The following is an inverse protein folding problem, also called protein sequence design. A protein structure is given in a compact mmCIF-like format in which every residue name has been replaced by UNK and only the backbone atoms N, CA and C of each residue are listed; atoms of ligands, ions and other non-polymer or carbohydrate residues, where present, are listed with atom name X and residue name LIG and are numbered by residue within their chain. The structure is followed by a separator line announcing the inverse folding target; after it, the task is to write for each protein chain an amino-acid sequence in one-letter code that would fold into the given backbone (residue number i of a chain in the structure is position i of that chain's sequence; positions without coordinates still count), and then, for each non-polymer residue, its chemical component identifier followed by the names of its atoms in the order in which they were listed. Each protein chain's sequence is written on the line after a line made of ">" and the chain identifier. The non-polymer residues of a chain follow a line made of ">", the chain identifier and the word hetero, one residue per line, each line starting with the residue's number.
data_IF_011139007157
#
_entry.id   IF_011139007157
#
_cell.length_a   1.000
_cell.length_b   1.000
_cell.length_c   1.000
_cell.angle_alpha   90.00
_cell.angle_beta   90.00
_cell.angle_gamma   90.00
#
_symmetry.space_group_name_H-M   'P 1'
#
loop_
_entity.id
_entity.type
_entity.pdbx_description
1 polymer ?
#
# COMPACT_ATOMS: atom_id res chain seq x y z
N UNK A 1 56.54 31.36 46.56
CA UNK A 1 56.30 29.54 46.26
C UNK A 1 55.29 28.70 47.03
N UNK A 2 53.91 28.11 46.54
CA UNK A 2 53.01 28.15 45.81
C UNK A 2 51.69 27.74 46.33
N UNK A 3 51.27 28.28 45.94
CA UNK A 3 49.60 28.09 46.37
C UNK A 3 48.69 26.84 45.29
N UNK A 4 48.54 25.99 45.87
CA UNK A 4 47.95 24.73 44.20
C UNK A 4 47.06 24.06 45.68
N UNK A 5 45.82 24.50 46.24
CA UNK A 5 45.07 23.39 46.56
C UNK A 5 44.04 23.54 45.48
N UNK A 6 43.49 22.24 45.45
CA UNK A 6 42.34 21.64 44.85
C UNK A 6 41.39 22.52 44.38
N UNK A 7 41.26 22.83 43.11
CA UNK A 7 40.19 22.56 42.26
C UNK A 7 39.88 20.91 41.71
N UNK A 8 39.18 20.12 41.92
CA UNK A 8 39.40 18.86 41.11
C UNK A 8 38.23 18.17 41.99
N UNK A 9 36.88 18.28 41.94
CA UNK A 9 35.89 17.40 42.48
C UNK A 9 34.20 18.45 42.47
N UNK A 10 34.45 19.00 41.71
CA UNK A 10 32.81 19.13 41.19
C UNK A 10 32.31 19.17 39.64
N UNK A 11 33.68 19.01 38.82
CA UNK A 11 33.31 18.12 37.36
C UNK A 11 32.59 17.06 36.88
N UNK A 12 32.99 16.14 37.75
CA UNK A 12 32.58 14.27 37.94
C UNK A 12 31.55 13.52 38.05
N UNK A 13 30.86 14.49 38.66
CA UNK A 13 29.90 14.36 39.54
C UNK A 13 28.35 14.79 38.37
N UNK A 14 28.56 15.84 37.63
CA UNK A 14 28.07 16.65 36.88
C UNK A 14 27.61 15.66 35.80
N UNK A 15 28.87 14.80 35.56
CA UNK A 15 29.05 13.96 34.33
C UNK A 15 28.47 12.59 34.56
N UNK A 16 27.99 12.17 35.71
CA UNK A 16 27.54 10.49 36.03
C UNK A 16 26.39 11.27 36.23
N UNK A 17 25.75 12.50 36.57
CA UNK A 17 24.27 12.84 36.54
C UNK A 17 23.59 12.61 34.85
N UNK A 18 24.77 13.67 34.35
CA UNK A 18 23.91 13.50 33.05
C UNK A 18 23.91 12.21 32.33
N UNK A 19 24.86 11.02 31.95
CA UNK A 19 25.08 9.85 31.99
C UNK A 19 23.93 9.24 32.71
N UNK A 20 23.48 9.08 33.87
CA UNK A 20 21.94 8.55 34.72
C UNK A 20 20.97 8.85 34.02
N UNK A 21 20.96 9.99 34.00
CA UNK A 21 19.53 10.88 32.66
C UNK A 21 19.56 10.42 31.33
N UNK A 22 20.58 9.80 30.93
CA UNK A 22 20.81 9.29 28.89
C UNK A 22 20.48 8.02 29.56
N UNK A 23 21.03 6.86 30.86
CA UNK A 23 20.44 5.72 30.73
C UNK A 23 19.02 5.25 31.47
N UNK A 24 18.19 6.44 31.43
CA UNK A 24 16.96 6.08 31.61
C UNK A 24 16.20 6.37 30.68
N UNK A 25 16.86 6.74 29.14
CA UNK A 25 16.48 6.67 27.90
C UNK A 25 16.99 5.42 27.32
N UNK A 26 17.94 4.83 27.41
CA UNK A 26 18.16 3.59 26.89
C UNK A 26 18.35 2.28 27.61
N UNK A 27 17.70 2.25 28.63
CA UNK A 27 16.93 0.71 28.95
C UNK A 27 15.72 0.60 28.71
N UNK A 28 15.39 0.63 27.33
CA UNK A 28 13.94 -0.28 26.61
C UNK A 28 14.10 -0.51 24.98
N UNK A 29 15.58 -1.14 25.07
CA UNK A 29 15.84 -1.67 23.65
C UNK A 29 14.63 -3.14 23.36
N UNK A 30 13.77 -2.32 22.69
CA UNK A 30 13.14 -3.20 22.49
C UNK A 30 11.53 -1.76 21.88
N UNK A 31 11.68 -0.89 21.51
CA UNK A 31 10.84 0.00 21.39
C UNK A 31 9.64 -0.96 20.47
N UNK A 32 8.87 -1.70 20.62
CA UNK A 32 8.03 -1.32 19.79
C UNK A 32 7.08 -0.17 19.56
N UNK A 33 7.27 0.65 18.31
CA UNK A 33 6.94 1.76 17.95
C UNK A 33 5.67 2.14 18.00
N UNK A 34 5.41 2.91 19.07
CA UNK A 34 3.60 3.12 19.42
C UNK A 34 3.09 3.73 18.82
N UNK A 35 1.98 3.37 18.07
CA UNK A 35 0.92 3.56 17.37
C UNK A 35 1.00 5.13 18.08
N UNK A 36 0.84 5.41 16.61
CA UNK A 36 0.81 7.39 16.25
C UNK A 36 -0.55 7.78 16.51
N UNK A 37 -1.26 8.01 17.84
CA UNK A 37 -2.83 8.41 18.00
C UNK A 37 -3.15 9.63 17.66
N UNK A 38 -3.78 10.12 16.30
CA UNK A 38 -4.21 11.77 15.93
C UNK A 38 -5.58 12.20 16.11
N UNK A 39 -6.30 11.46 16.54
CA UNK A 39 -7.42 11.02 17.19
C UNK A 39 -7.93 11.50 18.76
N UNK A 40 -9.31 12.42 18.79
CA UNK A 40 -9.40 11.83 20.46
C UNK A 40 -9.84 10.68 20.55
N UNK A 41 -9.71 9.78 21.66
CA UNK A 41 -9.86 8.42 21.62
C UNK A 41 -9.90 8.22 23.34
N UNK A 42 -11.05 7.52 23.93
CA UNK A 42 -11.02 7.00 25.19
C UNK A 42 -9.53 6.48 25.55
N UNK A 43 -8.84 6.81 26.82
CA UNK A 43 -7.62 5.87 27.42
C UNK A 43 -7.77 4.50 27.54
N UNK A 44 -8.54 3.59 27.73
CA UNK A 44 -9.09 1.91 27.67
C UNK A 44 -8.97 1.58 26.06
N UNK A 45 -9.61 2.29 25.34
CA UNK A 45 -9.66 1.82 23.85
C UNK A 45 -8.22 1.72 23.20
N UNK A 46 -7.53 3.30 23.42
CA UNK A 46 -6.06 3.58 23.11
C UNK A 46 -5.37 2.12 23.81
N UNK A 47 -5.53 1.95 25.11
CA UNK A 47 -4.51 0.72 25.58
C UNK A 47 -4.96 -0.88 25.04
N UNK A 48 -6.35 -1.05 24.72
CA UNK A 48 -6.57 -2.01 23.91
C UNK A 48 -6.22 -2.14 22.37
N UNK A 49 -5.86 -1.15 21.75
CA UNK A 49 -5.42 -1.04 20.24
C UNK A 49 -3.99 -1.03 20.18
N UNK A 50 -3.22 -0.93 21.15
CA UNK A 50 -1.91 -0.41 21.67
C UNK A 50 -1.51 -2.35 21.65
N UNK A 51 -2.11 -3.06 22.51
CA UNK A 51 -1.91 -4.79 22.63
C UNK A 51 -2.61 -5.19 21.59
N UNK A 52 -3.83 -4.63 20.77
CA UNK A 52 -4.01 -5.58 19.50
C UNK A 52 -2.89 -5.25 18.67
N UNK A 53 -2.45 -4.16 18.39
CA UNK A 53 -1.52 -4.13 17.45
C UNK A 53 -0.07 -4.83 17.88
N UNK A 54 0.49 -5.14 18.85
CA UNK A 54 1.20 -6.12 19.69
C UNK A 54 0.99 -7.41 18.69
N UNK A 55 -0.39 -7.63 19.17
CA UNK A 55 -0.50 -8.85 18.66
C UNK A 55 -0.77 -9.40 17.34
N UNK A 56 -1.28 -8.05 16.31
CA UNK A 56 -0.40 -8.27 14.98
C UNK A 56 0.55 -8.26 14.67
N UNK A 57 1.72 -7.49 15.41
CA UNK A 57 3.25 -7.89 15.09
C UNK A 57 3.74 -9.13 15.20
N UNK A 58 2.78 -9.46 16.75
CA UNK A 58 3.22 -10.93 16.97
C UNK A 58 3.01 -11.57 15.83
N UNK A 59 2.06 -11.97 15.62
CA UNK A 59 0.96 -13.14 14.15
C UNK A 59 2.42 -12.69 13.25
N UNK A 60 2.55 -11.39 12.43
CA UNK A 60 3.26 -11.27 11.06
C UNK A 60 4.49 -12.09 11.68
N UNK A 61 5.51 -11.78 12.58
CA UNK A 61 6.58 -12.62 12.59
C UNK A 61 6.56 -14.25 12.73
N UNK A 62 5.55 -14.47 13.88
CA UNK A 62 4.96 -15.84 13.92
C UNK A 62 4.35 -16.50 12.98
N UNK A 63 4.30 -15.97 12.03
CA UNK A 63 3.01 -16.99 10.75
C UNK A 63 3.67 -16.62 9.92
N UNK A 64 4.65 -15.64 9.17
CA UNK A 64 5.43 -15.91 7.96
C UNK A 64 5.01 -15.86 7.17
N UNK A 65 3.55 -15.15 6.58
CA UNK A 65 2.72 -14.87 5.57
C UNK A 65 1.28 -15.94 5.50
N UNK A 66 1.67 -16.58 6.62
CA UNK A 66 0.23 -18.16 6.63
C UNK A 66 -0.97 -17.42 7.69
N UNK A 67 -0.96 -16.37 7.04
CA UNK A 67 -2.04 -15.38 8.01
C UNK A 67 -3.70 -15.81 7.45
N UNK A 68 -4.47 -16.16 8.87
CA UNK A 68 -5.75 -16.55 8.81
C UNK A 68 -6.53 -16.04 9.65
N UNK A 69 -7.78 -15.27 9.60
CA UNK A 69 -8.13 -15.07 11.39
C UNK A 69 -8.44 -15.53 12.15
N UNK A 70 -8.81 -17.18 12.21
CA UNK A 70 -8.92 -17.99 13.43
C UNK A 70 -6.93 -19.00 13.76
N UNK A 71 -6.10 -17.90 13.50
CA UNK A 71 -5.23 -18.06 14.27
C UNK A 71 -5.23 -17.35 15.40
N UNK A 72 -4.15 -17.90 16.63
CA UNK A 72 -4.27 -17.25 17.85
C UNK A 72 -4.00 -15.65 17.99
N UNK A 73 -3.28 -15.48 17.32
CA UNK A 73 -2.57 -14.48 17.55
C UNK A 73 -3.37 -13.06 16.79
N UNK A 74 -3.56 -13.69 15.68
CA UNK A 74 -4.51 -12.97 14.68
C UNK A 74 -6.06 -12.97 15.40
N UNK A 75 -6.20 -13.61 15.86
CA UNK A 75 -8.02 -13.66 16.57
C UNK A 75 -7.70 -12.45 17.73
N UNK A 76 -6.53 -12.90 19.22
CA UNK A 76 -6.25 -11.77 19.88
C UNK A 76 -6.17 -10.47 19.62
N UNK A 77 -5.44 -10.43 18.04
CA UNK A 77 -5.14 -9.41 18.08
C UNK A 77 -6.78 -8.35 17.28
N UNK A 78 -7.58 -9.33 16.79
CA UNK A 78 -8.83 -8.54 16.00
C UNK A 78 -9.72 -8.48 16.93
N UNK A 79 -9.91 -9.47 18.09
CA UNK A 79 -10.58 -8.93 19.22
C UNK A 79 -10.87 -7.94 20.14
N UNK A 80 -9.15 -7.68 20.65
CA UNK A 80 -8.81 -6.33 21.04
C UNK A 80 -9.15 -5.24 20.25
N UNK A 81 -8.79 -5.24 19.18
CA UNK A 81 -9.31 -4.12 18.22
C UNK A 81 -11.03 -4.01 18.33
N UNK A 82 -11.40 -4.87 17.96
CA UNK A 82 -13.43 -4.87 18.27
C UNK A 82 -13.76 -4.36 19.40
N UNK A 83 -12.81 -4.75 20.42
CA UNK A 83 -13.29 -4.12 21.75
C UNK A 83 -12.80 -2.74 22.29
N UNK A 84 -11.65 -2.28 21.58
CA UNK A 84 -11.42 -0.93 21.60
C UNK A 84 -12.64 -0.23 20.56
N UNK A 85 -13.40 -0.67 19.74
CA UNK A 85 -14.04 -0.04 18.52
C UNK A 85 -15.72 -0.21 19.51
N UNK A 86 -15.67 -0.79 20.30
CA UNK A 86 -17.33 -0.97 21.30
C UNK A 86 -17.20 0.10 21.85
N UNK A 87 -15.68 0.48 22.43
CA UNK A 87 -15.87 1.48 24.05
C UNK A 87 -15.72 2.64 22.93
N UNK A 88 -14.97 2.92 22.10
CA UNK A 88 -15.19 4.30 21.37
C UNK A 88 -15.21 3.86 19.46
N UNK A 89 -16.86 4.35 19.26
CA UNK A 89 -16.96 4.05 18.34
C UNK A 89 -16.45 4.53 17.05
N UNK A 90 -15.96 5.88 17.20
CA UNK A 90 -15.34 6.77 16.77
C UNK A 90 -13.92 7.32 16.69
N UNK A 91 -13.59 5.69 16.94
CA UNK A 91 -11.99 6.07 17.37
C UNK A 91 -11.25 5.75 16.02
N UNK A 92 -10.78 6.87 15.37
CA UNK A 92 -10.30 6.69 13.88
C UNK A 92 -9.29 5.26 13.98
N UNK A 93 -8.40 5.83 14.66
CA UNK A 93 -7.37 4.40 14.29
C UNK A 93 -7.17 3.19 14.47
N UNK A 94 -8.38 3.07 15.52
CA UNK A 94 -8.75 1.25 15.81
C UNK A 94 -9.71 1.22 14.69
N UNK A 95 -10.47 1.57 14.02
CA UNK A 95 -11.02 1.84 12.25
C UNK A 95 -9.75 0.60 11.32
N UNK A 96 -8.52 2.09 11.22
CA UNK A 96 -7.77 1.98 10.55
C UNK A 96 -6.98 0.18 10.80
N UNK A 97 -6.60 0.22 12.03
CA UNK A 97 -5.90 -1.14 11.89
C UNK A 97 -6.23 -2.09 12.49
N UNK A 98 -8.16 -2.18 12.37
CA UNK A 98 -8.84 -3.36 12.46
C UNK A 98 -8.74 -3.56 10.54
N UNK A 99 -8.38 -3.15 9.96
CA UNK A 99 -8.75 -2.98 8.10
C UNK A 99 -7.43 -3.50 7.95
N UNK A 100 -6.40 -2.91 8.55
CA UNK A 100 -4.98 -3.51 8.37
C UNK A 100 -5.13 -5.07 8.82
N UNK A 101 -5.56 -5.81 9.87
CA UNK A 101 -5.68 -7.13 10.38
C UNK A 101 -6.55 -7.68 9.40
N UNK A 102 -7.95 -7.43 9.23
CA UNK A 102 -8.47 -8.13 8.20
C UNK A 102 -7.87 -8.38 6.52
N UNK A 103 -6.94 -7.08 6.54
CA UNK A 103 -6.48 -7.40 5.09
C UNK A 103 -5.61 -8.10 4.67
N UNK A 104 -4.43 -8.50 6.63
CA UNK A 104 -3.50 -9.56 6.27
C UNK A 104 -4.08 -11.37 6.34
N UNK A 105 -5.28 -10.56 6.85
CA UNK A 105 -5.64 -12.13 7.36
C UNK A 105 -7.17 -12.73 6.26
N UNK A 106 -7.30 -11.81 5.14
CA UNK A 106 -7.86 -11.96 3.91
C UNK A 106 -9.21 -11.96 4.45
N UNK A 107 -9.85 -11.15 5.21
CA UNK A 107 -11.40 -10.87 4.80
C UNK A 107 -11.70 -9.82 4.29
N UNK A 108 -11.63 -10.20 3.33
CA UNK A 108 -11.80 -8.60 2.31
C UNK A 108 -13.11 -8.07 2.19
N UNK A 109 -14.22 -8.33 2.99
CA UNK A 109 -15.83 -7.81 3.25
C UNK A 109 -15.41 -6.89 4.27
N UNK A 110 -14.88 -7.42 5.79
CA UNK A 110 -14.93 -6.86 7.02
C UNK A 110 -13.64 -5.86 6.63
N UNK A 111 -13.03 -6.16 5.91
CA UNK A 111 -11.46 -5.13 5.92
C UNK A 111 -12.33 -3.79 5.08
N UNK A 112 -13.14 -4.04 3.62
CA UNK A 112 -13.95 -2.74 3.53
C UNK A 112 -14.59 -1.90 3.99
N UNK A 113 -15.34 -2.84 5.10
CA UNK A 113 -16.19 -2.20 6.08
C UNK A 113 -15.57 -0.95 6.66
N UNK A 114 -14.16 -1.81 7.49
CA UNK A 114 -13.43 -1.07 8.17
C UNK A 114 -13.01 0.56 7.36
N UNK A 115 -12.79 0.15 6.29
CA UNK A 115 -11.84 1.01 5.50
C UNK A 115 -12.85 2.23 5.93
N UNK A 116 -14.20 2.19 4.43
CA UNK A 116 -15.37 2.96 4.60
C UNK A 116 -15.73 3.57 6.13
N UNK A 117 -15.64 2.88 6.94
CA UNK A 117 -15.69 3.70 8.10
C UNK A 117 -14.32 4.51 8.83
N UNK A 118 -13.02 4.22 8.20
CA UNK A 118 -12.02 4.84 8.85
C UNK A 118 -12.45 6.46 7.60
N UNK A 119 -12.83 6.43 6.34
CA UNK A 119 -12.60 7.46 5.38
C UNK A 119 -13.85 7.93 5.80
N UNK A 120 -15.49 7.69 6.62
CA UNK A 120 -16.22 8.55 6.63
C UNK A 120 -15.93 9.29 8.29
N UNK A 121 -14.51 8.53 9.28
CA UNK A 121 -14.21 9.40 10.17
C UNK A 121 -13.35 10.37 9.82
N UNK A 122 -12.83 10.20 9.00
CA UNK A 122 -11.88 11.31 9.14
C UNK A 122 -12.30 12.27 8.09
N UNK A 123 -13.12 12.43 7.61
CA UNK A 123 -13.74 13.55 6.39
C UNK A 123 -14.96 14.55 7.98
N UNK A 124 -15.13 13.67 9.00
CA UNK A 124 -15.64 14.57 10.57
C UNK A 124 -14.83 14.93 10.96
N UNK A 125 -13.41 15.20 10.45
CA UNK A 125 -12.99 15.94 11.53
C UNK A 125 -11.50 16.19 10.76
N UNK A 126 -10.52 17.60 11.25
CA UNK A 126 -9.28 18.10 10.58
C UNK A 126 -7.88 17.45 10.79
N UNK A 127 -8.30 16.14 10.93
CA UNK A 127 -6.80 15.55 10.29
C UNK A 127 -6.30 15.87 9.29
N UNK A 128 -5.28 16.43 8.95
CA UNK A 128 -4.52 16.67 8.15
C UNK A 128 -2.91 16.26 7.73
N UNK A 129 -2.66 15.60 8.82
CA UNK A 129 -1.13 15.23 8.96
C UNK A 129 -0.40 14.46 7.51
N UNK A 130 0.53 13.89 7.49
CA UNK A 130 1.21 13.57 6.58
C UNK A 130 1.13 12.14 6.37
N UNK A 131 1.17 11.83 7.67
CA UNK A 131 0.27 10.46 7.51
C UNK A 131 -0.52 10.01 7.76
N UNK A 132 -1.24 10.81 8.12
CA UNK A 132 -2.69 10.81 7.75
C UNK A 132 -3.48 10.80 6.32
N UNK A 133 -2.73 12.16 5.38
CA UNK A 133 -2.75 11.65 4.03
C UNK A 133 -2.31 10.50 3.74
N UNK A 134 -1.29 9.47 4.00
CA UNK A 134 -0.60 8.46 3.50
C UNK A 134 -1.85 7.31 3.90
N UNK A 135 -1.98 7.32 4.74
CA UNK A 135 -3.29 6.49 5.69
C UNK A 135 -4.37 6.45 4.84
N UNK A 136 -5.00 8.05 4.33
CA UNK A 136 -6.09 7.93 3.72
C UNK A 136 -5.90 7.32 1.94
N UNK A 137 -4.47 7.62 1.46
CA UNK A 137 -4.34 7.16 0.32
C UNK A 137 -4.10 5.64 0.29
N UNK A 138 -3.92 5.10 1.72
CA UNK A 138 -3.27 3.43 1.55
C UNK A 138 -5.22 2.42 1.59
N UNK A 139 -5.90 3.54 2.08
CA UNK A 139 -7.62 3.02 2.11
C UNK A 139 -8.40 3.18 1.24
N UNK A 140 -8.01 4.43 0.34
CA UNK A 140 -8.18 4.63 -1.39
C UNK A 140 -8.23 3.46 -2.07
N UNK A 141 -6.68 3.08 -2.00
CA UNK A 141 -6.01 2.26 -3.01
C UNK A 141 -6.62 0.61 -2.81
N UNK A 142 -6.75 0.26 -1.27
CA UNK A 142 -7.47 -0.95 -1.08
C UNK A 142 -8.91 -1.08 -1.58
N UNK A 143 -10.15 -0.01 -1.16
CA UNK A 143 -11.28 0.35 -2.09
C UNK A 143 -11.23 0.17 -3.52
N UNK A 144 -10.14 0.74 -3.91
CA UNK A 144 -10.05 0.92 -5.70
C UNK A 144 -9.52 -0.47 -6.00
N UNK A 145 -8.81 -0.85 -5.44
CA UNK A 145 -8.13 -3.01 -5.57
C UNK A 145 -9.37 -3.71 -5.35
N UNK A 146 -10.14 -3.58 -4.67
CA UNK A 146 -11.46 -4.70 -4.33
C UNK A 146 -12.51 -4.10 -5.38
N UNK A 147 -12.98 -2.79 -5.65
CA UNK A 147 -13.75 -3.08 -6.88
C UNK A 147 -13.38 -3.23 -8.15
N UNK A 148 -11.94 -3.08 -8.22
CA UNK A 148 -11.46 -3.67 -9.88
C UNK A 148 -11.42 -5.33 -9.29
N UNK A 149 -11.27 -5.73 -8.23
CA UNK A 149 -10.99 -7.63 -8.28
C UNK A 149 -13.11 -7.37 -9.07
N UNK A 150 -13.97 -6.77 -8.46
CA UNK A 150 -15.32 -7.05 -8.83
C UNK A 150 -15.54 -6.86 -10.43
N UNK A 151 -14.68 -5.69 -11.24
CA UNK A 151 -14.55 -5.48 -12.16
C UNK A 151 -15.60 -4.07 -12.25
N UNK A 152 -15.77 -3.48 -11.70
CA UNK A 152 -16.20 -2.26 -11.45
C UNK A 152 -15.18 -1.68 -11.83
N UNK A 153 -14.67 -1.21 -13.02
CA UNK A 153 -13.81 0.25 -13.19
C UNK A 153 -13.54 1.70 -13.27
N UNK A 154 -15.18 2.02 -13.04
CA UNK A 154 -15.41 3.44 -12.72
C UNK A 154 -15.23 3.49 -10.78
N UNK A 155 -15.64 2.71 -10.11
CA UNK A 155 -15.57 2.79 -9.05
C UNK A 155 -14.19 3.11 -8.83
N UNK A 156 -13.31 1.28 -9.20
CA UNK A 156 -11.97 1.47 -8.81
C UNK A 156 -10.85 2.63 -9.61
N UNK A 157 -11.16 3.57 -10.34
CA UNK A 157 -10.74 4.61 -10.92
C UNK A 157 -10.75 5.64 -10.02
N UNK A 158 -12.19 6.21 -9.60
CA UNK A 158 -12.47 6.96 -8.03
C UNK A 158 -11.74 6.57 -7.53
N UNK A 159 -11.45 5.31 -6.58
CA UNK A 159 -10.74 5.23 -5.57
C UNK A 159 -9.33 5.37 -5.71
N UNK A 160 -8.52 4.81 -6.96
CA UNK A 160 -7.46 5.25 -7.06
C UNK A 160 -7.00 6.59 -7.22
N UNK A 161 -7.83 7.54 -7.85
CA UNK A 161 -7.68 8.61 -7.67
C UNK A 161 -7.61 9.72 -6.83
N UNK A 162 -8.56 9.39 -6.12
CA UNK A 162 -8.84 9.56 -4.66
C UNK A 162 -7.55 9.44 -3.74
N UNK A 163 -7.04 8.03 -3.80
CA UNK A 163 -5.36 7.40 -3.30
C UNK A 163 -4.62 8.94 -3.85
N UNK A 164 -4.15 9.19 -5.15
CA UNK A 164 -3.21 9.92 -5.53
C UNK A 164 -3.29 11.40 -5.26
N UNK A 165 -4.45 12.11 -5.44
CA UNK A 165 -5.03 13.25 -4.60
C UNK A 165 -4.49 13.24 -3.08
N UNK A 166 -4.72 12.79 -2.10
CA UNK A 166 -4.14 12.54 -0.80
C UNK A 166 -2.75 12.22 -0.52
N UNK A 167 -2.32 11.24 -1.72
CA UNK A 167 -0.72 11.14 -1.50
C UNK A 167 -0.17 10.77 -2.80
N UNK A 168 -0.08 11.63 -3.88
CA UNK A 168 0.56 11.41 -5.21
C UNK A 168 1.70 10.63 -5.22
N UNK A 169 2.77 10.17 -4.04
CA UNK A 169 3.71 9.44 -4.72
C UNK A 169 3.38 8.03 -4.09
N UNK A 170 1.78 7.74 -4.02
CA UNK A 170 1.30 6.47 -3.55
C UNK A 170 1.82 5.48 -4.92
N UNK A 171 3.01 4.89 -5.14
CA UNK A 171 2.93 4.17 -6.74
C UNK A 171 2.11 3.05 -6.74
N UNK A 172 1.59 2.52 -5.39
CA UNK A 172 0.69 1.14 -5.99
C UNK A 172 -0.77 2.08 -6.75
N UNK A 173 -1.10 3.24 -6.08
CA UNK A 173 -2.31 3.94 -6.84
C UNK A 173 -2.26 4.24 -8.10
N UNK A 174 -1.45 4.71 -8.40
CA UNK A 174 -0.44 5.31 -9.83
C UNK A 174 -0.74 3.93 -10.75
N UNK A 175 -0.26 2.74 -10.68
CA UNK A 175 0.10 1.66 -10.99
C UNK A 175 -0.93 1.01 -11.48
N UNK A 176 -2.05 1.16 -10.09
CA UNK A 176 -3.61 0.32 -10.35
C UNK A 176 -4.75 1.60 -11.22
N UNK A 177 -3.84 2.42 -11.34
CA UNK A 177 -4.68 3.64 -11.95
C UNK A 177 -4.01 3.52 -13.39
N UNK A 178 -3.40 3.03 -13.92
CA UNK A 178 -2.65 3.01 -15.48
C UNK A 178 -3.10 1.97 -15.34
N UNK A 179 -3.75 0.69 -14.76
CA UNK A 179 -3.73 -0.81 -15.27
C UNK A 179 -5.42 -0.51 -15.56
N UNK A 180 -6.46 0.00 -14.71
CA UNK A 180 -7.51 0.54 -14.95
C UNK A 180 -7.75 1.08 -16.31
N UNK A 181 -6.80 2.53 -16.59
CA UNK A 181 -7.43 3.18 -17.65
C UNK A 181 -6.95 2.48 -18.83
N UNK A 182 -6.09 1.50 -18.94
CA UNK A 182 -5.57 0.45 -19.77
C UNK A 182 -6.28 -0.50 -20.16
N UNK A 183 -7.49 -1.08 -19.08
CA UNK A 183 -8.61 -2.06 -19.76
C UNK A 183 -9.81 -0.86 -20.47
N UNK A 184 -10.00 0.18 -19.83
CA UNK A 184 -11.26 0.79 -20.25
C UNK A 184 -10.86 1.43 -21.91
N UNK A 185 -9.72 1.54 -22.34
CA UNK A 185 -8.97 1.96 -23.61
C UNK A 185 -9.15 3.20 -23.15
N UNK A 186 -8.49 3.83 -22.28
CA UNK A 186 -8.16 4.97 -22.35
C UNK A 186 -6.34 5.38 -21.97
N UNK A 187 -5.54 4.78 -23.10
CA UNK A 187 -4.34 4.33 -23.17
C UNK A 187 -3.49 5.95 -22.91
N UNK A 188 -4.04 7.07 -23.26
CA UNK A 188 -3.33 8.24 -23.08
C UNK A 188 -3.25 8.12 -21.29
N UNK A 189 -4.53 8.45 -20.70
CA UNK A 189 -4.52 8.42 -19.11
C UNK A 189 -3.36 7.09 -18.64
N UNK A 190 -3.51 6.08 -19.25
CA UNK A 190 -2.77 4.70 -19.15
C UNK A 190 -1.08 4.88 -19.18
N UNK A 191 -0.54 5.80 -20.06
CA UNK A 191 0.47 5.98 -20.35
C UNK A 191 1.33 7.00 -19.63
N UNK A 192 0.43 8.25 -19.01
CA UNK A 192 0.85 9.02 -18.01
C UNK A 192 1.11 8.10 -17.04
N UNK A 193 0.11 7.37 -16.11
CA UNK A 193 -0.07 7.23 -15.17
C UNK A 193 1.66 6.15 -14.70
N UNK A 194 1.66 5.50 -15.87
CA UNK A 194 3.22 4.33 -16.29
C UNK A 194 4.55 5.27 -16.24
N UNK A 195 4.02 6.30 -16.35
CA UNK A 195 5.52 7.08 -16.38
C UNK A 195 5.49 7.37 -15.07
N UNK A 196 4.19 8.07 -14.30
CA UNK A 196 4.44 8.67 -12.63
C UNK A 196 5.29 7.09 -12.06
N UNK A 197 5.10 6.33 -12.23
CA UNK A 197 5.53 4.39 -11.36
C UNK A 197 6.64 4.94 -12.15
N UNK A 198 7.54 5.21 -13.20
CA UNK A 198 9.05 4.84 -13.44
C UNK A 198 9.29 6.02 -12.89
N UNK A 199 8.58 7.38 -12.76
CA UNK A 199 9.09 8.57 -12.17
C UNK A 199 9.92 8.38 -10.73
N UNK A 200 8.73 7.56 -9.83
CA UNK A 200 8.92 7.40 -9.01
C UNK A 200 9.80 6.06 -8.26
N UNK A 201 9.58 5.30 -9.33
CA UNK A 201 10.52 4.40 -9.24
C UNK A 201 11.20 3.17 -10.34
N UNK A 202 11.67 3.84 -11.36
CA UNK A 202 12.34 3.02 -12.15
C UNK A 202 12.46 1.74 -12.19
N UNK A 203 12.36 1.23 -11.18
CA UNK A 203 12.49 -0.61 -11.18
C UNK A 203 11.65 -1.02 -10.57
N UNK A 204 10.86 -0.59 -10.82
CA UNK A 204 9.44 -1.12 -10.32
C UNK A 204 8.72 -2.19 -10.71
N UNK A 205 8.96 -3.57 -10.17
CA UNK A 205 8.13 -4.53 -11.14
C UNK A 205 7.08 -4.68 -12.30
N UNK A 206 7.56 -4.92 -13.38
CA UNK A 206 6.68 -5.24 -14.63
C UNK A 206 6.21 -3.47 -15.04
N UNK A 207 6.88 -2.08 -14.52
CA UNK A 207 6.62 -1.08 -14.83
C UNK A 207 6.90 -0.66 -16.41
N UNK A 208 7.91 -1.16 -16.64
CA UNK A 208 8.33 -1.13 -18.19
C UNK A 208 7.58 -1.72 -18.68
N UNK A 209 7.52 -2.95 -18.57
CA UNK A 209 6.41 -3.90 -19.74
C UNK A 209 5.29 -3.40 -19.89
N UNK A 210 4.66 -3.06 -18.70
CA UNK A 210 3.25 -2.24 -19.20
C UNK A 210 3.19 -0.79 -19.92
N UNK A 211 4.15 -0.11 -19.31
CA UNK A 211 4.10 0.82 -20.25
C UNK A 211 4.84 0.94 -21.65
N UNK A 212 6.01 -0.25 -22.01
CA UNK A 212 6.04 -0.07 -23.63
C UNK A 212 4.97 -1.00 -23.94
N UNK A 213 4.08 -1.37 -23.58
CA UNK A 213 2.92 -2.32 -23.76
C UNK A 213 1.75 -1.37 -24.47
N UNK A 214 1.62 0.16 -23.31
CA UNK A 214 0.73 0.35 -23.98
C UNK A 214 1.42 1.83 -24.76
N UNK A 215 2.61 2.01 -24.75
CA UNK A 215 3.34 3.07 -26.45
C UNK A 215 2.93 1.70 -27.47
N UNK A 216 3.12 1.02 -27.30
CA UNK A 216 2.55 -0.24 -28.68
C UNK A 216 1.45 -0.31 -29.15
N UNK A 217 0.34 -0.53 -27.97
CA UNK A 217 -0.94 0.22 -28.10
C UNK A 217 -1.49 1.39 -28.52
N UNK A 218 -0.79 2.25 -28.22
CA UNK A 218 -0.90 3.41 -29.31
C UNK A 218 -0.50 3.60 -30.22
N UNK A 219 0.62 2.89 -30.61
CA UNK A 219 1.12 3.16 -31.91
C UNK A 219 0.51 2.45 -32.95
N UNK A 220 0.03 0.98 -32.43
CA UNK A 220 -0.27 -0.22 -33.72
C UNK A 220 -1.63 -0.31 -33.21
N UNK A 221 -2.46 0.21 -32.11
CA UNK A 221 -3.82 -0.30 -32.15
C UNK A 221 -4.24 -1.03 -30.84
N UNK A 222 -4.60 -0.84 -29.16
CA UNK A 222 -4.70 -2.10 -28.29
C UNK A 222 -5.20 -3.14 -29.26
N UNK A 223 -6.11 -3.86 -29.99
CA UNK A 223 -6.43 -4.78 -30.72
C UNK A 223 -5.47 -5.36 -31.67
N UNK A 224 -4.49 -4.90 -32.38
CA UNK A 224 -3.70 -5.40 -33.15
C UNK A 224 -2.57 -5.97 -32.18
N UNK A 225 -2.07 -4.88 -31.40
CA UNK A 225 -1.20 -4.96 -30.47
C UNK A 225 -1.14 -6.51 -29.43
N UNK A 226 -2.40 -6.99 -29.13
CA UNK A 226 -3.04 -7.95 -27.70
C UNK A 226 -3.13 -9.24 -28.92
N UNK A 227 -3.37 -9.09 -30.16
CA UNK A 227 -2.89 -10.44 -31.46
C UNK A 227 -1.84 -10.71 -31.49
N UNK A 228 -0.92 -9.50 -31.34
CA UNK A 228 0.85 -9.67 -31.38
C UNK A 228 1.23 -10.34 -30.50
N UNK A 229 1.06 -10.07 -29.09
CA UNK A 229 1.15 -10.32 -27.85
C UNK A 229 0.62 -11.67 -27.85
N UNK A 230 -0.44 -12.31 -27.86
CA UNK A 230 -1.11 -13.31 -27.90
C UNK A 230 -0.21 -14.48 -28.81
N UNK A 231 0.23 -13.79 -30.13
CA UNK A 231 1.35 -14.59 -30.92
C UNK A 231 2.35 -14.82 -30.47
N UNK A 232 2.92 -13.96 -29.79
CA UNK A 232 4.50 -14.13 -28.94
C UNK A 232 4.10 -15.21 -27.82
N UNK A 233 3.17 -15.28 -26.98
CA UNK A 233 3.05 -16.29 -26.15
C UNK A 233 2.86 -17.94 -26.68
N UNK A 234 2.08 -17.79 -27.82
CA UNK A 234 1.36 -18.82 -28.41
C UNK A 234 3.25 -19.65 -29.19
N UNK A 235 3.73 -18.74 -29.57
CA UNK A 235 5.02 -18.93 -30.12
C UNK A 235 6.23 -19.12 -28.73
N UNK A 236 5.94 -18.86 -27.57
CA UNK A 236 7.08 -19.11 -26.81
C UNK A 236 6.41 -20.49 -26.17
N UNK A 237 5.37 -21.08 -26.49
CA UNK A 237 4.93 -22.12 -25.95
C UNK A 237 4.91 -23.30 -26.92
N UNK A 238 5.65 -22.96 -28.06
CA UNK A 238 5.63 -24.11 -29.34
C UNK A 238 4.33 -24.17 -30.42
N UNK A 239 3.87 -23.48 -29.62
CA UNK A 239 1.84 -23.64 -30.51
C UNK A 239 2.09 -23.18 -31.94
N UNK A 240 3.20 -23.11 -32.56
CA UNK A 240 3.40 -22.40 -33.76
C UNK A 240 2.16 -21.88 -34.66
N UNK A 241 1.27 -23.17 -35.05
CA UNK A 241 0.18 -22.92 -36.00
C UNK A 241 -0.75 -21.72 -35.07
N UNK A 242 -0.71 -21.63 -33.91
CA UNK A 242 -1.81 -20.68 -33.14
C UNK A 242 -1.05 -19.74 -33.22
N UNK A 243 -0.40 -19.34 -33.13
CA UNK A 243 1.14 -18.01 -33.29
C UNK A 243 1.30 -17.31 -34.38
N UNK A 244 1.09 -18.33 -36.37
CA UNK A 244 1.34 -17.52 -37.01
C UNK A 244 -0.53 -16.67 -37.01
N UNK A 245 -1.41 -17.99 -36.47
CA UNK A 245 -3.14 -16.95 -36.58
C UNK A 245 -2.96 -16.18 -36.15
N UNK A 246 -2.70 -15.81 -34.84
CA UNK A 246 -2.58 -14.47 -33.95
C UNK A 246 -2.04 -13.53 -34.71
N UNK A 247 -0.65 -13.47 -35.83
CA UNK A 247 -0.11 -12.40 -36.16
C UNK A 247 -0.38 -12.03 -36.83
N UNK A 248 -1.07 -13.41 -37.99
CA UNK A 248 -2.31 -12.65 -39.14
C UNK A 248 -3.16 -11.53 -38.66
N UNK A 249 -3.93 -12.17 -37.39
CA UNK A 249 -4.76 -11.45 -37.31
C UNK A 249 -4.24 -9.76 -36.92
N UNK A 250 -3.15 -9.56 -36.26
CA UNK A 250 -2.23 -8.42 -35.88
C UNK A 250 -2.40 -7.62 -36.87
N UNK A 251 -1.46 -7.94 -38.08
CA UNK A 251 -1.30 -7.52 -39.47
C UNK A 251 -2.71 -7.09 -40.23
N UNK A 252 -3.57 -8.19 -40.13
CA UNK A 252 -5.01 -7.68 -40.47
C UNK A 252 -5.68 -6.45 -39.88
N UNK A 253 -5.36 -6.19 -38.80
CA UNK A 253 -6.11 -5.10 -38.17
C UNK A 253 -5.66 -3.67 -37.79
N UNK A 254 -3.70 -4.23 -38.11
CA UNK A 254 -3.30 -2.58 -38.30
C UNK A 254 -1.89 -3.11 -39.76
N UNK A 255 -1.78 -2.74 -41.41
CA UNK A 255 -0.92 -3.74 -41.99
C UNK A 255 -0.15 -2.90 -42.27
N UNK A 256 0.18 -1.99 -41.09
CA UNK A 256 1.45 -1.23 -40.65
C UNK A 256 2.24 -1.45 -39.68
N UNK A 257 1.70 -2.65 -38.59
CA UNK A 257 2.23 -3.33 -38.11
C UNK A 257 3.75 -4.22 -38.37
N UNK A 258 4.95 -3.17 -38.56
CA UNK A 258 5.71 -4.55 -39.38
C UNK A 258 6.26 -5.66 -38.26
N UNK A 259 6.48 -5.36 -37.02
CA UNK A 259 7.07 -5.98 -36.40
C UNK A 259 6.34 -7.73 -36.28
N UNK A 260 4.82 -7.48 -36.53
CA UNK A 260 4.13 -8.66 -36.90
C UNK A 260 4.10 -9.30 -37.66
N UNK A 261 5.11 -9.13 -38.66
CA UNK A 261 5.06 -9.30 -40.40
C UNK A 261 6.83 -10.22 -39.78
N UNK A 262 7.05 -10.41 -38.93
CA UNK A 262 8.56 -10.82 -39.21
C UNK A 262 8.61 -12.12 -38.48
N UNK A 263 7.17 -12.72 -38.10
CA UNK A 263 6.90 -13.79 -37.55
C UNK A 263 6.36 -14.72 -38.30
#
# INVERSE_FOLDING_TARGET
>A
MEMNGKRLSVKCSLIILVLILFFQSAILSGSAQGIQIYSDAAPEAVELLQEATEKMEEALAAYQGANYPGRKLWAEAIELAEEAIAIDPDFVEAHYYLALMFQHTNWYYREAEQWNRYLSLIERTDLSSPQVKQNLAHAYYRLGYNSYEDGDYDQSLIYFLNSIKEYPDYIDSNYWAARVFYEIDDLENSLYYWDRVLELDRFYPRAQYFHDKVEASLKYGKEAYSWYEQGYNEYEKRNYSRAIDSYRQAVRLNPKFIDAYYW
#
